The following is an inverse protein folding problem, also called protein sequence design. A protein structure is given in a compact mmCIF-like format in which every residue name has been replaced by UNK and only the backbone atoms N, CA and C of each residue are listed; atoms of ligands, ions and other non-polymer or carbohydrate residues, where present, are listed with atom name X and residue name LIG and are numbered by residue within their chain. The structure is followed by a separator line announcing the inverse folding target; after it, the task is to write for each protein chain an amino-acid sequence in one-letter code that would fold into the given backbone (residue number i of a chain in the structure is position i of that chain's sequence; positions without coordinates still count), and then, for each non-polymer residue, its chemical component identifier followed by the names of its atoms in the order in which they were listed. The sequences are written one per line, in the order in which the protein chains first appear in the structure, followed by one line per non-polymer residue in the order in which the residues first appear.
data_IF_541011738445
#
_entry.id   IF_541011738445
#
_cell.length_a   1.000
_cell.length_b   1.000
_cell.length_c   1.000
_cell.angle_alpha   90.00
_cell.angle_beta   90.00
_cell.angle_gamma   90.00
#
_symmetry.space_group_name_H-M   'P 1'
#
loop_
_entity.id
_entity.type
_entity.pdbx_description
1 polymer ?
#
# COMPACT_ATOMS: atom_id res chain seq x y z
N UNK A 1 8.59 -2.61 9.81
CA UNK A 1 8.41 -4.25 9.15
C UNK A 1 8.59 -4.20 7.57
N UNK A 2 9.18 -4.95 7.49
CA UNK A 2 9.00 -5.40 6.30
C UNK A 2 8.45 -6.96 5.88
N UNK A 3 7.77 -6.70 4.68
CA UNK A 3 6.93 -7.99 3.99
C UNK A 3 7.15 -8.28 2.84
N UNK A 4 6.88 -9.40 2.44
CA UNK A 4 6.86 -10.08 1.38
C UNK A 4 6.03 -11.38 1.11
N UNK A 5 5.11 -10.77 -0.10
CA UNK A 5 4.00 -12.02 -0.20
C UNK A 5 4.38 -12.41 -1.61
N UNK A 6 4.49 -13.63 -2.07
CA UNK A 6 4.13 -14.16 -3.12
C UNK A 6 3.04 -14.85 -3.36
N UNK A 7 1.85 -14.89 -4.31
CA UNK A 7 0.64 -15.46 -4.39
C UNK A 7 0.82 -16.08 -5.90
N UNK A 8 0.45 -17.35 -6.56
CA UNK A 8 0.23 -17.92 -7.04
C UNK A 8 -1.37 -18.64 -7.20
N UNK A 9 -2.34 -18.22 -7.85
CA UNK A 9 -3.52 -19.04 -8.09
C UNK A 9 -3.70 -19.62 -9.62
N UNK A 10 -4.24 -20.10 -9.68
CA UNK A 10 -5.04 -20.80 -10.57
C UNK A 10 -6.53 -21.55 -10.88
N UNK A 11 -7.02 -20.51 -11.64
CA UNK A 11 -8.23 -21.20 -11.69
C UNK A 11 -8.66 -22.68 -12.26
N UNK A 12 -9.65 -23.48 -11.90
CA UNK A 12 -10.27 -24.69 -12.62
C UNK A 12 -10.75 -24.58 -13.74
N UNK A 13 -10.32 -23.31 -14.53
CA UNK A 13 -10.85 -23.67 -15.97
C UNK A 13 -9.63 -23.77 -16.93
N UNK A 14 -9.33 -25.05 -17.55
CA UNK A 14 -8.52 -25.50 -18.34
C UNK A 14 -8.20 -24.58 -19.62
N UNK A 15 -9.08 -23.68 -19.79
CA UNK A 15 -8.45 -22.10 -21.03
C UNK A 15 -7.57 -20.68 -20.17
N UNK A 16 -8.16 -20.83 -18.88
CA UNK A 16 -6.95 -19.77 -18.00
C UNK A 16 -5.81 -20.34 -17.39
N UNK A 17 -4.40 -19.34 -17.23
CA UNK A 17 -3.22 -19.56 -17.49
C UNK A 17 -3.60 -19.30 -16.08
N UNK A 18 -2.10 -19.63 -15.22
CA UNK A 18 -1.26 -19.00 -14.05
C UNK A 18 -1.81 -17.58 -13.70
N UNK A 19 -2.73 -17.39 -12.75
CA UNK A 19 -2.33 -15.80 -12.48
C UNK A 19 -1.06 -15.60 -10.96
N UNK A 20 -0.54 -14.30 -11.04
CA UNK A 20 0.68 -14.27 -10.28
C UNK A 20 0.71 -12.94 -9.53
N UNK A 21 0.95 -12.83 -8.29
CA UNK A 21 0.85 -11.51 -7.59
C UNK A 21 2.32 -11.87 -6.81
N UNK A 22 2.73 -10.34 -6.71
CA UNK A 22 4.47 -10.28 -5.76
C UNK A 22 3.62 -9.05 -5.25
N UNK A 23 3.88 -8.91 -3.90
CA UNK A 23 3.75 -8.07 -3.28
C UNK A 23 5.16 -7.81 -2.27
N UNK A 24 5.60 -6.44 -2.47
CA UNK A 24 6.77 -6.25 -1.61
C UNK A 24 6.55 -4.72 -1.05
N UNK A 25 6.84 -5.06 0.41
CA UNK A 25 6.42 -3.54 1.72
C UNK A 25 7.17 -3.82 2.38
N UNK A 26 7.49 -2.15 2.65
CA UNK A 26 8.86 -1.94 3.56
C UNK A 26 8.27 -0.73 4.82
N UNK A 27 7.72 -0.79 5.98
CA UNK A 27 7.12 0.33 6.82
C UNK A 27 8.17 0.56 7.90
N UNK A 28 9.92 1.33 7.77
CA UNK A 28 10.45 1.71 8.92
C UNK A 28 9.81 2.89 9.50
N UNK A 29 9.84 2.89 11.13
CA UNK A 29 9.82 3.75 11.89
C UNK A 29 10.82 4.26 12.79
N UNK A 30 10.20 5.46 12.43
CA UNK A 30 11.69 6.95 13.02
C UNK A 30 11.07 6.96 14.64
N UNK A 31 11.10 7.16 15.52
CA UNK A 31 10.86 7.19 16.90
C UNK A 31 11.66 8.87 17.61
N UNK A 32 10.96 9.81 17.59
CA UNK A 32 11.60 11.13 17.53
C UNK A 32 11.91 11.50 19.42
N UNK A 33 10.54 10.90 19.68
CA UNK A 33 10.51 11.26 20.92
C UNK A 33 9.48 10.14 21.99
N UNK A 34 8.86 10.55 22.87
CA UNK A 34 8.12 9.28 23.56
C UNK A 34 6.52 9.34 22.80
N UNK A 35 6.26 10.29 21.88
CA UNK A 35 5.27 10.64 21.48
C UNK A 35 4.69 11.03 20.00
N UNK A 36 5.73 11.53 19.64
CA UNK A 36 6.43 11.38 18.11
C UNK A 36 7.25 10.89 17.58
N UNK A 37 6.47 9.92 16.65
CA UNK A 37 7.15 9.35 16.01
C UNK A 37 6.97 9.29 14.00
N UNK A 38 8.06 9.22 13.50
CA UNK A 38 7.46 9.48 11.92
C UNK A 38 7.47 8.14 10.73
N UNK A 39 6.42 7.54 10.75
CA UNK A 39 6.40 6.13 9.82
C UNK A 39 6.66 6.96 8.11
N UNK A 40 7.50 5.92 7.96
CA UNK A 40 7.51 5.67 6.58
C UNK A 40 6.73 4.14 5.48
N UNK A 41 6.15 4.58 4.30
CA UNK A 41 5.68 3.14 3.57
C UNK A 41 6.34 3.22 2.57
N UNK A 42 6.77 2.09 2.36
CA UNK A 42 6.89 1.97 0.52
C UNK A 42 6.65 0.25 0.07
N UNK A 43 5.64 0.46 -0.77
CA UNK A 43 4.86 -0.87 -0.84
C UNK A 43 5.54 -0.60 -2.94
N UNK A 44 5.29 -1.87 -3.34
CA UNK A 44 5.67 -2.17 -4.85
C UNK A 44 4.79 -3.40 -5.05
N UNK A 45 3.86 -3.53 -5.91
CA UNK A 45 3.18 -4.62 -6.36
C UNK A 45 3.08 -4.87 -7.92
N UNK A 46 3.04 -6.29 -8.43
CA UNK A 46 2.86 -6.46 -9.29
C UNK A 46 2.24 -7.69 -9.77
N UNK A 47 1.31 -7.86 -10.40
CA UNK A 47 -0.25 -8.47 -10.87
C UNK A 47 0.58 -8.53 -12.20
N UNK A 48 0.24 -10.21 -12.66
CA UNK A 48 0.17 -10.92 -13.62
C UNK A 48 -1.09 -11.54 -14.19
N UNK A 49 -1.52 -11.49 -14.76
CA UNK A 49 -2.97 -12.34 -15.01
C UNK A 49 -2.65 -12.89 -16.47
N UNK A 50 -3.03 -14.04 -16.47
CA UNK A 50 -3.13 -15.14 -18.03
C UNK A 50 -3.92 -14.49 -18.97
N UNK A 51 -5.13 -13.90 -17.94
CA UNK A 51 -5.93 -13.49 -19.02
C UNK A 51 -6.19 -12.10 -19.61
N UNK A 52 -5.05 -11.09 -19.43
CA UNK A 52 -4.49 -10.10 -19.85
C UNK A 52 -5.38 -8.64 -18.94
N UNK A 53 -6.15 -9.40 -18.03
CA UNK A 53 -6.99 -8.11 -17.26
C UNK A 53 -6.38 -7.54 -16.47
N UNK A 54 -5.54 -7.98 -15.63
CA UNK A 54 -4.71 -7.24 -14.78
C UNK A 54 -3.46 -7.27 -14.46
N UNK A 55 -2.92 -6.95 -15.14
CA UNK A 55 -1.24 -6.90 -16.09
C UNK A 55 -0.63 -5.26 -15.32
N UNK A 56 0.05 -5.46 -14.49
CA UNK A 56 0.90 -4.63 -14.38
C UNK A 56 1.64 -4.11 -12.96
N UNK A 57 2.41 -2.91 -12.47
CA UNK A 57 2.47 -2.67 -11.71
C UNK A 57 2.07 -1.79 -10.76
N UNK A 58 1.87 -1.69 -9.29
CA UNK A 58 1.24 -0.62 -8.45
C UNK A 58 2.96 -0.43 -7.52
N UNK A 59 3.17 0.79 -7.47
CA UNK A 59 4.28 1.68 -6.24
C UNK A 59 3.24 2.50 -5.71
N UNK A 60 3.13 2.44 -4.00
CA UNK A 60 2.73 3.24 -3.42
C UNK A 60 4.07 3.77 -3.02
N UNK A 61 3.91 4.90 -2.09
CA UNK A 61 5.13 5.54 -0.98
C UNK A 61 4.47 6.72 0.16
N UNK A 62 4.72 6.05 0.94
CA UNK A 62 3.60 7.23 2.00
C UNK A 62 4.38 7.27 3.43
N UNK A 63 4.48 8.96 3.68
CA UNK A 63 5.17 9.46 4.88
C UNK A 63 3.70 9.84 6.06
N UNK A 64 4.30 9.59 6.94
CA UNK A 64 3.14 9.84 7.77
C UNK A 64 3.75 10.03 9.76
N UNK A 65 3.39 11.14 9.51
CA UNK A 65 3.83 11.34 10.79
C UNK A 65 2.86 11.41 11.86
N UNK A 66 3.38 10.96 13.10
CA UNK A 66 2.72 10.24 13.84
C UNK A 66 2.46 10.36 15.32
N UNK A 67 1.89 10.80 16.25
CA UNK A 67 1.26 11.79 17.44
C UNK A 67 0.88 10.26 18.37
N UNK A 68 1.66 9.85 19.13
CA UNK A 68 0.67 8.37 19.60
C UNK A 68 1.17 8.62 21.55
N UNK A 69 0.29 7.92 21.84
CA UNK A 69 0.50 8.06 23.46
C UNK A 69 1.71 7.01 24.56
N UNK A 70 2.52 6.86 23.36
CA UNK A 70 3.45 5.71 24.21
C UNK A 70 4.76 5.23 23.06
N UNK A 71 5.70 4.60 23.70
CA UNK A 71 6.91 4.79 22.54
C UNK A 71 7.42 3.44 22.01
N UNK A 72 5.86 2.56 21.96
CA UNK A 72 6.25 0.95 21.36
C UNK A 72 5.05 1.44 19.68
N UNK A 73 5.64 0.71 19.17
CA UNK A 73 5.11 0.33 17.92
C UNK A 73 3.57 -0.11 17.67
N UNK A 74 3.64 -0.54 18.90
CA UNK A 74 1.93 -1.37 19.13
C UNK A 74 0.92 -0.51 20.44
N UNK A 75 1.51 0.59 20.82
CA UNK A 75 1.11 1.71 21.64
C UNK A 75 -0.15 2.10 20.76
N UNK A 76 -1.04 2.31 20.88
CA UNK A 76 -2.23 3.30 20.60
C UNK A 76 -2.76 3.97 21.82
N UNK A 77 -3.87 5.22 21.92
CA UNK A 77 -4.01 6.04 20.71
C UNK A 77 -2.98 6.08 19.60
N UNK A 78 -3.01 6.55 18.27
CA UNK A 78 -2.18 7.01 17.42
C UNK A 78 -3.35 7.88 16.68
N UNK A 79 -2.33 9.19 16.37
CA UNK A 79 -3.09 9.75 15.56
C UNK A 79 -1.87 10.25 14.52
N UNK A 80 -1.97 9.88 13.03
CA UNK A 80 -1.33 10.04 12.38
C UNK A 80 -1.92 11.03 11.15
N UNK A 81 -1.07 12.05 10.95
CA UNK A 81 -1.18 12.58 9.32
C UNK A 81 -0.39 11.43 8.16
N UNK A 82 -1.18 11.41 7.10
CA UNK A 82 -0.34 11.16 6.34
C UNK A 82 -0.39 11.64 5.02
N UNK A 83 0.63 11.55 3.96
CA UNK A 83 0.69 11.85 2.48
C UNK A 83 1.01 10.76 1.32
N UNK A 84 0.04 10.21 0.67
CA UNK A 84 0.83 8.63 0.13
C UNK A 84 0.53 9.54 -1.68
N UNK A 85 1.66 9.17 -2.11
CA UNK A 85 1.92 9.24 -3.70
C UNK A 85 2.00 7.75 -4.20
N UNK A 86 1.13 7.46 -4.98
CA UNK A 86 1.10 5.87 -5.79
C UNK A 86 0.88 6.09 -7.24
N UNK A 87 1.71 5.32 -7.73
CA UNK A 87 1.88 5.41 -9.25
C UNK A 87 1.90 3.61 -10.06
N UNK A 88 1.24 3.49 -10.44
CA UNK A 88 0.41 2.38 -11.93
C UNK A 88 0.93 2.57 -12.92
N UNK A 89 1.13 1.07 -13.64
CA UNK A 89 0.87 0.93 -14.85
C UNK A 89 -0.02 1.28 -15.89
N UNK A 90 -0.17 1.61 -17.08
CA UNK A 90 -1.43 1.23 -17.92
C UNK A 90 -2.45 0.39 -17.81
N UNK A 91 -1.74 -0.79 -17.36
CA UNK A 91 -2.80 -2.05 -17.78
C UNK A 91 -3.56 -2.33 -15.98
N UNK A 92 -3.12 -1.33 -15.27
CA UNK A 92 -4.24 -1.01 -14.25
C UNK A 92 -4.88 0.32 -14.07
N UNK A 93 -4.89 1.00 -15.38
CA UNK A 93 -5.71 2.83 -15.48
C UNK A 93 -7.27 2.26 -15.18
N UNK A 94 -7.97 2.80 -14.27
CA UNK A 94 -9.25 2.64 -13.92
C UNK A 94 -9.46 2.48 -13.08
N UNK A 95 -8.54 1.17 -12.63
CA UNK A 95 -8.64 -0.27 -11.48
C UNK A 95 -7.97 0.20 -10.15
N UNK A 96 -7.11 1.77 -9.98
CA UNK A 96 -6.41 1.98 -8.82
C UNK A 96 -7.11 3.15 -8.27
N UNK A 97 -7.11 3.40 -7.15
CA UNK A 97 -7.42 4.91 -6.58
C UNK A 97 -9.39 5.03 -6.80
N UNK A 98 -9.95 4.37 -7.69
CA UNK A 98 -11.22 4.67 -7.52
C UNK A 98 -11.54 5.89 -8.72
N UNK A 99 -12.91 6.05 -8.69
CA UNK A 99 -13.15 7.50 -9.29
C UNK A 99 -11.77 8.22 -9.96
N UNK A 100 -11.89 9.28 -8.41
CA UNK A 100 -10.95 10.43 -8.88
C UNK A 100 -9.60 9.93 -9.73
N UNK A 101 -9.05 8.54 -9.68
CA UNK A 101 -7.89 8.17 -10.41
C UNK A 101 -8.29 7.52 -11.65
N UNK A 102 -9.56 7.24 -11.46
CA UNK A 102 -10.16 6.09 -13.42
C UNK A 102 -9.12 7.09 -14.45
N UNK A 103 -8.91 7.89 -14.68
CA UNK A 103 -7.90 8.30 -15.85
C UNK A 103 -6.56 8.86 -15.77
N UNK A 104 -6.49 8.47 -14.60
CA UNK A 104 -4.66 8.91 -14.09
C UNK A 104 -4.28 7.26 -14.12
N UNK A 105 -2.70 7.40 -14.09
CA UNK A 105 -1.47 6.38 -13.97
C UNK A 105 -0.97 6.64 -12.71
N UNK A 106 -1.30 7.60 -11.42
CA UNK A 106 -0.57 8.18 -10.83
C UNK A 106 -1.54 9.07 -9.95
N UNK A 107 -1.18 9.17 -8.46
CA UNK A 107 -2.46 9.79 -7.20
C UNK A 107 -1.09 10.36 -6.27
N UNK A 108 -2.20 11.48 -5.75
CA UNK A 108 -1.30 11.99 -4.73
C UNK A 108 -2.80 11.88 -3.69
N UNK A 109 -2.66 11.74 -2.66
CA UNK A 109 -3.55 12.00 -1.72
C UNK A 109 -2.72 12.23 -0.40
N UNK A 110 -3.70 12.89 0.65
CA UNK A 110 -3.10 13.55 2.27
C UNK A 110 -4.38 13.56 2.71
N UNK A 111 -4.34 13.67 4.47
CA UNK A 111 -5.16 13.29 5.34
C UNK A 111 -4.43 13.41 6.64
N UNK A 112 -5.46 12.86 7.74
CA UNK A 112 -5.71 12.73 8.93
C UNK A 112 -6.28 11.68 9.62
N UNK A 113 -5.37 10.44 10.69
CA UNK A 113 -6.73 9.66 10.52
C UNK A 113 -6.25 8.90 11.86
N UNK A 114 -7.07 8.84 12.97
CA UNK A 114 -6.39 8.06 14.20
C UNK A 114 -6.89 6.58 14.15
N UNK A 115 -5.82 6.16 14.78
CA UNK A 115 -6.33 4.14 14.97
C UNK A 115 -6.17 4.06 16.47
N UNK A 116 -7.08 3.45 16.84
CA UNK A 116 -7.09 2.78 18.38
C UNK A 116 -7.90 1.48 18.21
N UNK A 117 -7.19 0.58 19.43
CA UNK A 117 -7.71 -0.57 19.86
C UNK A 117 -8.06 -0.22 21.43
N UNK A 118 -8.86 -1.24 22.17
CA UNK A 118 -9.06 -1.76 23.21
C UNK A 118 -8.81 -2.83 24.16
#
# INVERSE_FOLDING_TARGET
MPIFIYQRTRDGNPVHGWDQWVSFGGRPEVFFTKYLSLAFEGGFDHTHSSTGQFDGWLRKFTIAPQIGAGRQFFSRPVLRAFLTYANWSDGLRGLVGGIPFQNRTDGLTYGVQAETWW
#
